data_IF_391126851582
#
_entry.id   IF_391126851582
#
_cell.length_a   1.000
_cell.length_b   1.000
_cell.length_c   1.000
_cell.angle_alpha   90.00
_cell.angle_beta   90.00
_cell.angle_gamma   90.00
#
_symmetry.space_group_name_H-M   'P 1'
#
loop_
_entity.id
_entity.type
_entity.pdbx_description
1 polymer ?
#
# COMPACT_ATOMS: atom_id res chain seq x y z
N UNK A 1 10.68 -2.67 29.23
CA UNK A 1 10.41 -4.15 29.83
C UNK A 1 9.45 -4.41 28.67
N UNK A 2 7.84 -4.17 28.21
CA UNK A 2 7.22 -4.97 27.64
C UNK A 2 7.52 -5.42 26.34
N UNK A 3 8.13 -4.15 25.53
CA UNK A 3 9.15 -4.37 24.18
C UNK A 3 10.06 -5.96 24.07
N UNK A 4 10.68 -5.91 25.00
CA UNK A 4 11.73 -6.71 25.42
C UNK A 4 11.42 -8.32 24.95
N UNK A 5 9.76 -8.45 25.32
CA UNK A 5 9.46 -9.34 25.60
C UNK A 5 8.53 -10.23 24.11
N UNK A 6 7.96 -9.33 23.70
CA UNK A 6 7.45 -9.14 22.44
C UNK A 6 8.78 -9.64 21.68
N UNK A 7 9.47 -9.26 21.23
CA UNK A 7 10.47 -9.52 20.40
C UNK A 7 11.57 -11.08 20.47
N UNK A 8 11.53 -11.39 22.01
CA UNK A 8 11.65 -13.05 22.16
C UNK A 8 10.42 -13.69 21.69
N UNK A 9 9.45 -13.56 21.25
CA UNK A 9 7.83 -14.30 21.30
C UNK A 9 8.12 -14.49 19.87
N UNK A 10 8.41 -13.96 18.89
CA UNK A 10 8.36 -13.75 17.13
C UNK A 10 9.33 -14.78 16.48
N UNK A 11 10.57 -15.18 16.49
CA UNK A 11 11.10 -16.39 16.93
C UNK A 11 11.27 -17.46 17.59
N UNK A 12 10.59 -17.51 18.56
CA UNK A 12 9.96 -18.87 19.50
C UNK A 12 8.75 -19.08 19.88
N UNK A 13 7.88 -18.04 20.10
CA UNK A 13 6.25 -18.33 20.45
C UNK A 13 6.08 -18.80 19.18
N UNK A 14 4.37 -18.92 20.02
CA UNK A 14 3.20 -19.50 18.99
C UNK A 14 3.12 -18.38 17.65
N UNK A 15 3.01 -19.18 16.42
CA UNK A 15 2.84 -18.21 15.03
C UNK A 15 1.68 -17.42 15.22
N UNK A 16 0.35 -18.51 15.21
CA UNK A 16 -0.55 -18.09 15.14
C UNK A 16 -0.83 -16.33 16.08
N UNK A 17 -0.64 -16.73 17.21
CA UNK A 17 -0.38 -15.86 18.19
C UNK A 17 0.18 -14.34 18.57
N UNK A 18 1.52 -14.79 17.57
CA UNK A 18 2.31 -13.47 17.33
C UNK A 18 1.69 -13.33 15.97
N UNK A 19 1.26 -13.51 14.86
CA UNK A 19 0.61 -13.00 13.83
C UNK A 19 -0.76 -12.18 14.30
N UNK A 20 -1.90 -12.81 14.97
CA UNK A 20 -2.39 -12.12 15.47
C UNK A 20 -2.21 -10.59 15.98
N UNK A 21 -1.28 -10.74 17.16
CA UNK A 21 -0.81 -9.94 17.91
C UNK A 21 -0.04 -8.38 17.02
N UNK A 22 0.62 -9.18 16.01
CA UNK A 22 0.79 -7.44 14.36
C UNK A 22 0.17 -7.48 13.79
N UNK A 23 -1.02 -8.48 13.66
CA UNK A 23 -2.09 -7.88 12.33
C UNK A 23 -3.54 -6.98 13.27
N UNK A 24 -4.07 -7.26 14.36
CA UNK A 24 -4.77 -6.28 14.73
C UNK A 24 -4.66 -5.02 14.46
N UNK A 25 -3.42 -4.34 15.39
CA UNK A 25 -2.69 -2.73 15.16
C UNK A 25 -2.66 -2.40 13.63
N UNK A 26 -2.19 -3.60 12.93
CA UNK A 26 -2.07 -3.33 10.93
C UNK A 26 -2.90 -2.84 10.85
N UNK A 27 -3.85 -3.67 10.92
CA UNK A 27 -5.31 -4.16 10.04
C UNK A 27 -5.91 -2.26 10.77
N UNK A 28 -5.86 -2.02 11.53
CA UNK A 28 -6.48 -0.82 12.47
C UNK A 28 -5.74 0.19 11.49
N UNK A 29 -4.30 0.45 11.94
CA UNK A 29 -3.81 1.43 10.64
C UNK A 29 -4.29 1.61 9.34
N UNK A 30 -4.04 0.70 8.30
CA UNK A 30 -4.96 0.43 6.76
C UNK A 30 -5.67 0.66 7.21
N UNK A 31 -7.05 0.24 8.02
CA UNK A 31 -8.59 0.62 8.39
C UNK A 31 -8.49 2.64 8.84
N UNK A 32 -7.74 3.06 9.94
CA UNK A 32 -7.67 4.85 10.04
C UNK A 32 -7.11 5.27 8.30
N UNK A 33 -6.21 4.68 7.78
CA UNK A 33 -5.79 5.27 6.46
C UNK A 33 -6.71 5.22 5.25
N UNK A 34 -7.42 4.54 5.17
CA UNK A 34 -8.72 4.41 4.14
C UNK A 34 -9.74 5.60 4.94
N UNK A 35 -9.81 5.44 6.18
CA UNK A 35 -10.88 6.71 6.44
C UNK A 35 -10.84 7.92 6.24
N UNK A 36 -9.30 8.32 6.87
CA UNK A 36 -9.11 9.46 6.72
C UNK A 36 -8.85 10.30 4.64
N UNK A 37 -8.56 8.82 4.15
CA UNK A 37 -8.97 9.62 2.78
C UNK A 37 -10.51 9.52 2.41
N UNK A 38 -11.20 9.02 2.54
CA UNK A 38 -12.79 9.36 2.70
C UNK A 38 -13.05 10.70 3.42
N UNK A 39 -12.62 10.93 4.70
CA UNK A 39 -12.53 12.57 4.72
C UNK A 39 -12.59 13.23 4.14
N UNK A 40 -11.36 13.35 3.30
CA UNK A 40 -10.17 14.06 2.54
C UNK A 40 -11.50 14.45 1.18
N UNK A 41 -12.05 13.74 1.07
CA UNK A 41 -12.59 13.31 -0.69
C UNK A 41 -14.39 14.12 0.13
N UNK A 42 -14.47 14.09 1.29
CA UNK A 42 -15.90 14.72 1.60
C UNK A 42 -15.54 16.10 2.17
N UNK A 43 -14.51 16.53 2.24
CA UNK A 43 -13.65 17.99 2.88
C UNK A 43 -13.98 18.45 1.75
N UNK A 44 -13.05 18.16 0.34
CA UNK A 44 -13.08 18.81 -1.18
C UNK A 44 -14.47 18.94 -1.60
N UNK A 45 -15.32 17.95 -1.70
CA UNK A 45 -16.83 17.69 -2.29
C UNK A 45 -17.38 18.49 -1.57
N UNK A 46 -17.25 18.85 0.10
CA UNK A 46 -18.28 19.56 0.55
C UNK A 46 -18.01 21.14 0.40
N UNK A 47 -16.62 21.38 1.11
CA UNK A 47 -15.91 23.11 0.98
C UNK A 47 -15.21 23.08 -0.31
N UNK A 48 -15.07 22.53 -1.38
CA UNK A 48 -14.58 23.13 -2.15
C UNK A 48 -15.31 22.81 -3.73
N UNK A 49 -16.14 21.84 -3.85
CA UNK A 49 -17.44 21.19 -4.73
C UNK A 49 -16.42 20.48 -5.68
N UNK A 50 -17.26 20.32 -6.91
CA UNK A 50 -17.09 19.25 -7.90
C UNK A 50 -15.68 19.68 -8.83
N UNK A 51 -15.22 21.34 -8.90
CA UNK A 51 -14.05 21.12 -9.60
C UNK A 51 -13.13 20.60 -8.43
N UNK A 52 -12.93 21.19 -6.96
CA UNK A 52 -11.94 20.47 -6.58
C UNK A 52 -11.51 19.12 -6.22
N UNK A 53 -12.78 18.66 -6.05
CA UNK A 53 -12.97 17.14 -6.04
C UNK A 53 -12.43 16.65 -7.67
N UNK A 54 -12.26 17.10 -8.29
CA UNK A 54 -11.92 16.84 -9.99
C UNK A 54 -10.60 16.94 -10.00
N UNK A 55 -10.43 18.16 -9.48
CA UNK A 55 -8.77 18.60 -9.64
C UNK A 55 -8.20 17.68 -8.80
N UNK A 56 -8.28 17.95 -7.82
CA UNK A 56 -7.35 16.70 -6.60
C UNK A 56 -7.96 14.90 -7.33
N UNK A 57 -8.68 14.71 -7.21
CA UNK A 57 -9.35 13.02 -7.42
C UNK A 57 -8.84 12.75 -8.89
N UNK A 58 -8.67 13.10 -9.55
CA UNK A 58 -8.63 13.02 -11.00
C UNK A 58 -6.65 12.59 -11.85
N UNK A 59 -6.42 13.35 -12.69
CA UNK A 59 -5.23 13.02 -13.01
C UNK A 59 -4.00 13.19 -11.82
N UNK A 60 -4.43 14.36 -10.92
CA UNK A 60 -3.31 14.05 -9.67
C UNK A 60 -2.97 13.19 -9.09
N UNK A 61 -4.37 12.09 -8.98
CA UNK A 61 -4.10 10.90 -7.84
C UNK A 61 -3.52 9.77 -8.93
N UNK A 62 -4.04 10.04 -10.07
CA UNK A 62 -3.29 8.48 -10.67
C UNK A 62 -1.53 9.09 -10.87
N UNK A 63 -1.24 10.22 -10.84
CA UNK A 63 0.99 10.46 -10.65
C UNK A 63 1.14 10.42 -9.59
N UNK A 64 0.53 10.59 -8.43
CA UNK A 64 0.64 10.17 -7.02
C UNK A 64 0.56 9.10 -6.43
N UNK A 65 0.16 8.08 -7.55
CA UNK A 65 -0.42 6.41 -6.53
C UNK A 65 1.19 5.82 -7.46
N UNK A 66 1.12 6.53 -8.55
CA UNK A 66 2.79 6.22 -8.95
C UNK A 66 3.39 6.32 -8.18
N UNK A 67 4.36 7.36 -7.65
CA UNK A 67 5.22 7.65 -7.00
C UNK A 67 4.91 6.97 -5.84
N UNK A 68 4.07 7.10 -4.75
CA UNK A 68 3.58 5.96 -3.50
C UNK A 68 3.66 5.02 -3.88
N UNK A 69 3.43 4.05 -4.81
CA UNK A 69 4.00 2.63 -5.17
C UNK A 69 5.60 2.57 -5.30
N UNK A 70 6.38 3.38 -5.84
CA UNK A 70 7.91 4.09 -5.66
C UNK A 70 8.19 3.60 -4.44
N UNK A 71 7.63 4.50 -3.42
CA UNK A 71 8.11 4.91 -1.93
C UNK A 71 7.80 3.82 -1.34
N UNK A 72 6.72 2.79 -1.32
CA UNK A 72 6.03 1.58 -1.08
C UNK A 72 6.83 0.64 -1.42
N UNK A 73 7.77 0.30 -2.53
CA UNK A 73 8.21 -0.77 -2.69
C UNK A 73 10.07 -0.43 -2.28
N UNK A 74 10.32 0.69 -1.97
CA UNK A 74 11.36 0.75 -1.04
C UNK A 74 11.30 0.68 0.23
N UNK A 75 10.51 0.76 0.81
CA UNK A 75 10.27 0.73 2.79
C UNK A 75 10.19 -0.35 2.69
N UNK A 76 9.46 -0.81 1.70
CA UNK A 76 9.26 -2.38 2.09
C UNK A 76 10.79 -3.41 2.08
N UNK A 77 11.51 -3.22 0.80
CA UNK A 77 12.85 -3.25 0.81
C UNK A 77 13.37 -3.29 2.38
N UNK A 78 13.38 -1.76 2.71
CA UNK A 78 14.05 -1.50 3.96
C UNK A 78 13.43 -2.39 5.26
N UNK A 79 12.20 -2.46 4.98
CA UNK A 79 11.42 -3.65 6.37
C UNK A 79 12.35 -5.27 5.90
N UNK A 80 12.18 -5.24 4.85
CA UNK A 80 12.57 -6.64 4.37
C UNK A 80 14.61 -7.15 5.21
N UNK A 81 14.91 -5.96 4.64
CA UNK A 81 16.48 -5.98 5.20
C UNK A 81 16.79 -5.67 6.88
N UNK A 82 16.22 -4.45 7.33
CA UNK A 82 16.11 -4.74 8.72
C UNK A 82 15.73 -5.95 9.15
N UNK A 83 14.08 -6.63 9.08
CA UNK A 83 13.89 -7.56 9.76
C UNK A 83 14.94 -8.67 9.77
N UNK A 84 15.64 -9.16 8.71
CA UNK A 84 16.82 -10.08 8.38
C UNK A 84 17.83 -9.94 9.63
N UNK A 85 18.30 -8.75 8.99
CA UNK A 85 19.91 -8.20 10.16
C UNK A 85 19.11 -8.24 11.27
N UNK A 86 17.98 -7.80 11.89
CA UNK A 86 17.37 -8.00 13.10
C UNK A 86 17.08 -9.66 13.59
N UNK A 87 16.87 -10.51 12.70
CA UNK A 87 16.57 -11.84 12.81
C UNK A 87 17.58 -12.83 13.08
N UNK A 88 18.72 -12.36 12.24
CA UNK A 88 20.67 -12.61 12.75
C UNK A 88 20.96 -12.39 13.95
N UNK A 89 20.07 -11.52 14.50
CA UNK A 89 21.20 -10.83 16.00
C UNK A 89 22.15 -10.16 15.48
N UNK A 90 22.18 -9.58 14.50
CA UNK A 90 23.13 -8.58 14.43
C UNK A 90 22.84 -6.84 14.62
N UNK A 91 23.21 -6.57 15.72
CA UNK A 91 22.46 -5.07 15.59
C UNK A 91 23.05 -3.99 15.38
N UNK A 92 24.49 -4.48 15.22
CA UNK A 92 24.63 -3.22 14.17
C UNK A 92 24.67 -2.83 13.12
N UNK A 93 24.47 -4.10 11.98
CA UNK A 93 24.09 -4.43 10.61
C UNK A 93 22.57 -3.64 10.95
N UNK A 94 21.54 -3.60 11.89
CA UNK A 94 19.97 -3.14 12.20
C UNK A 94 20.59 -1.42 11.60
N UNK A 95 21.66 -1.23 13.09
CA UNK A 95 21.30 0.13 12.99
C UNK A 95 22.28 1.11 11.72
N UNK A 96 23.29 0.64 10.61
CA UNK A 96 23.49 0.84 9.79
C UNK A 96 22.30 0.58 8.98
N UNK A 97 21.28 -0.15 8.96
CA UNK A 97 20.29 -0.23 7.51
C UNK A 97 19.48 0.81 8.19
N UNK A 98 19.31 1.38 9.38
CA UNK A 98 18.18 2.56 9.81
C UNK A 98 18.51 3.97 8.91
N UNK A 99 20.22 3.99 8.80
CA UNK A 99 21.35 5.08 8.59
C UNK A 99 21.14 5.30 6.97
N UNK A 100 21.24 3.93 6.52
CA UNK A 100 21.02 3.76 5.19
C UNK A 100 19.73 3.73 4.61
N UNK A 101 18.49 3.19 5.63
CA UNK A 101 17.02 3.93 5.59
C UNK A 101 16.75 5.04 5.02
N UNK A 102 17.27 5.72 6.01
CA UNK A 102 17.01 7.69 6.68
C UNK A 102 17.51 8.01 5.27
N UNK A 103 19.12 7.93 4.73
CA UNK A 103 19.57 8.66 3.51
C UNK A 103 18.95 8.62 2.68
N UNK A 104 18.24 7.09 2.02
CA UNK A 104 17.46 6.85 0.86
C UNK A 104 16.49 7.79 1.30
N UNK A 105 15.45 7.89 2.05
CA UNK A 105 14.28 8.48 2.66
C UNK A 105 14.53 10.01 1.90
N UNK A 106 15.81 10.34 2.09
CA UNK A 106 15.92 11.91 2.28
C UNK A 106 16.38 12.07 1.04
N UNK A 107 17.54 11.48 0.67
CA UNK A 107 18.01 11.68 -1.22
C UNK A 107 16.75 11.10 -2.13
N UNK A 108 16.45 10.16 -2.10
CA UNK A 108 15.47 10.14 -3.00
C UNK A 108 14.17 10.60 -3.01
N UNK A 109 13.61 11.23 -2.11
CA UNK A 109 12.90 11.71 -1.60
C UNK A 109 12.99 13.29 -2.01
N UNK A 110 14.14 13.35 -2.26
CA UNK A 110 14.31 15.12 -2.47
C UNK A 110 14.64 14.98 -4.17
N UNK A 111 15.15 14.15 -4.33
CA UNK A 111 15.34 13.30 -5.95
C UNK A 111 13.65 13.75 -6.56
N UNK A 112 13.21 12.77 -6.51
CA UNK A 112 11.75 12.82 -6.64
C UNK A 112 10.58 13.83 -6.52
N UNK A 113 10.78 14.29 -5.33
CA UNK A 113 10.24 15.86 -4.96
C UNK A 113 10.61 17.29 -5.86
N UNK A 114 11.79 17.11 -6.42
CA UNK A 114 12.41 17.99 -7.68
C UNK A 114 11.65 17.67 -8.86
N UNK A 115 12.54 16.70 -9.43
CA UNK A 115 11.62 16.11 -10.62
C UNK A 115 10.35 16.33 -10.97
N UNK A 116 9.14 16.28 -9.82
CA UNK A 116 8.18 15.70 -10.04
C UNK A 116 7.33 17.15 -9.73
N UNK A 117 8.06 18.10 -9.13
CA UNK A 117 7.62 19.50 -8.70
C UNK A 117 7.78 20.09 -10.02
N UNK A 118 8.93 20.05 -11.45
CA UNK A 118 8.98 20.85 -12.24
C UNK A 118 8.57 19.72 -13.56
N UNK A 119 7.97 18.61 -13.69
CA UNK A 119 7.51 18.04 -14.52
C UNK A 119 5.93 18.22 -14.18
N UNK A 120 5.76 18.23 -13.31
CA UNK A 120 4.21 18.08 -13.09
C UNK A 120 3.07 18.83 -14.12
N UNK A 121 3.66 19.79 -15.01
CA UNK A 121 2.81 20.60 -16.04
C UNK A 121 2.84 19.93 -17.04
N UNK A 122 3.79 18.95 -17.51
CA UNK A 122 3.81 17.78 -18.44
C UNK A 122 3.33 17.34 -17.74
N UNK A 123 3.11 15.78 -16.75
CA UNK A 123 2.33 14.77 -16.69
C UNK A 123 0.62 14.88 -16.65
N UNK A 124 0.50 16.27 -16.27
CA UNK A 124 -1.52 16.55 -16.52
C UNK A 124 -1.24 17.43 -17.62
N UNK A 125 -0.77 18.02 -18.85
CA UNK A 125 -0.79 17.61 -20.20
C UNK A 125 -0.88 16.89 -20.72
N UNK A 126 0.34 15.70 -20.51
CA UNK A 126 -0.23 14.30 -21.22
C UNK A 126 -1.73 13.62 -20.53
N UNK A 127 -2.18 13.51 -19.26
CA UNK A 127 -3.34 13.30 -18.93
C UNK A 127 -4.44 13.80 -19.18
N UNK A 128 -4.16 15.03 -20.43
CA UNK A 128 -5.40 15.87 -20.81
C UNK A 128 -6.37 16.45 -19.56
N UNK A 129 -6.07 17.07 -18.58
CA UNK A 129 -6.64 17.51 -17.91
C UNK A 129 -7.30 18.79 -18.30
N UNK A 130 -8.39 19.00 -17.83
CA UNK A 130 -9.28 20.09 -18.52
C UNK A 130 -8.54 21.55 -17.85
N UNK A 131 -8.65 22.58 -18.72
CA UNK A 131 -8.55 23.78 -18.45
C UNK A 131 -9.13 24.34 -17.32
N UNK A 132 -9.94 24.00 -16.95
CA UNK A 132 -10.55 24.76 -15.85
C UNK A 132 -10.04 24.11 -14.58
N UNK A 133 -9.93 23.18 -14.03
CA UNK A 133 -8.73 22.21 -12.50
C UNK A 133 -7.60 22.87 -13.36
N UNK A 134 -7.08 22.79 -14.18
CA UNK A 134 -5.62 22.73 -14.67
C UNK A 134 -4.52 22.97 -13.36
N UNK A 135 -5.00 24.96 -13.07
CA UNK A 135 -4.50 25.30 -12.25
C UNK A 135 -3.77 25.12 -10.95
N UNK A 136 -5.40 24.62 -10.64
CA UNK A 136 -5.63 23.98 -8.95
C UNK A 136 -4.92 22.45 -8.97
N UNK A 137 -5.00 21.70 -9.82
CA UNK A 137 -4.41 20.43 -10.03
C UNK A 137 -3.18 20.51 -10.15
N UNK A 138 -2.05 21.60 -10.40
CA UNK A 138 -0.76 22.07 -10.46
C UNK A 138 -0.40 22.46 -9.21
N UNK A 139 -1.17 23.50 -8.96
CA UNK A 139 -1.25 23.91 -7.12
C UNK A 139 -1.21 22.19 -6.24
N UNK A 140 -1.87 21.15 -6.00
CA UNK A 140 -2.33 20.81 -5.58
C UNK A 140 -0.94 19.50 -5.32
N UNK A 141 -0.31 18.95 -6.95
CA UNK A 141 0.90 18.48 -7.16
C UNK A 141 1.62 18.73 -6.78
N UNK A 142 2.31 20.13 -6.83
CA UNK A 142 3.40 20.98 -6.28
C UNK A 142 3.71 20.79 -5.25
N UNK A 143 2.05 21.06 -4.22
CA UNK A 143 2.68 20.86 -2.62
C UNK A 143 2.64 19.58 -2.03
N UNK A 144 1.67 18.18 -2.11
CA UNK A 144 2.12 16.95 -2.66
C UNK A 144 3.58 16.50 -2.84
N UNK A 145 4.37 17.25 -3.84
CA UNK A 145 5.37 16.51 -4.40
C UNK A 145 6.82 17.58 -3.42
N UNK A 146 6.30 18.50 -2.62
CA UNK A 146 6.95 19.25 -1.64
C UNK A 146 6.95 18.25 0.14
N UNK A 147 5.91 17.68 0.16
CA UNK A 147 5.46 16.75 1.20
C UNK A 147 6.35 15.32 0.67
N UNK A 148 7.07 15.45 -0.25
CA UNK A 148 7.32 13.73 -0.55
C UNK A 148 9.00 13.60 0.27
N UNK A 149 9.37 14.06 0.88
CA UNK A 149 10.46 14.05 1.42
C UNK A 149 9.95 13.72 3.30
N UNK A 150 9.61 14.25 3.67
CA UNK A 150 8.47 14.40 5.20
C UNK A 150 7.89 12.75 4.79
N UNK A 151 6.94 13.00 4.10
CA UNK A 151 6.52 11.72 3.32
C UNK A 151 6.66 9.84 3.98
N UNK A 152 8.44 10.28 2.96
CA UNK A 152 9.39 9.10 2.47
C UNK A 152 9.87 8.86 4.10
N UNK A 153 10.08 9.79 4.67
CA UNK A 153 11.26 9.69 6.39
C UNK A 153 9.66 9.01 7.37
N UNK A 154 8.65 9.57 6.89
CA UNK A 154 7.50 9.05 8.01
C UNK A 154 7.53 7.18 7.41
N UNK A 155 7.05 6.86 6.58
CA UNK A 155 6.74 5.87 5.85
C UNK A 155 8.25 4.94 5.83
N UNK A 156 9.84 5.21 6.24
CA UNK A 156 10.61 5.08 6.21
C UNK A 156 10.52 4.37 7.77
N UNK A 157 10.60 5.35 8.78
CA UNK A 157 10.47 4.86 10.33
C UNK A 157 9.27 3.96 10.52
N UNK A 158 8.13 4.02 9.94
CA UNK A 158 7.22 3.00 9.76
C UNK A 158 7.40 2.01 9.64
N UNK A 159 8.44 1.49 8.47
CA UNK A 159 8.88 0.46 8.00
C UNK A 159 9.84 -0.15 8.57
N UNK A 160 10.70 0.83 9.45
CA UNK A 160 11.94 0.37 10.30
C UNK A 160 11.08 -0.06 11.47
N UNK A 161 10.43 0.06 12.61
CA UNK A 161 9.23 -0.06 13.27
C UNK A 161 9.11 -1.49 13.38
N UNK A 162 8.17 -1.41 12.03
CA UNK A 162 7.39 -2.73 11.64
C UNK A 162 8.35 -4.05 11.94
N UNK A 163 9.67 -4.19 10.80
CA UNK A 163 10.42 -4.80 10.94
C UNK A 163 10.98 -5.19 12.48
N UNK A 164 11.03 -4.42 12.89
CA UNK A 164 11.72 -4.86 14.45
C UNK A 164 10.11 -5.67 15.35
N UNK A 165 8.67 -5.84 14.57
CA UNK A 165 8.29 -6.24 15.27
C UNK A 165 6.85 -5.43 16.33
N UNK A 166 7.41 -4.04 16.18
CA UNK A 166 6.47 -2.79 16.34
C UNK A 166 5.25 -2.86 15.81
N UNK A 167 4.36 -2.92 16.33
CA UNK A 167 2.71 -2.81 15.45
C UNK A 167 1.76 -1.67 16.09
N UNK A 168 2.10 -1.25 17.65
CA UNK A 168 1.51 -0.24 18.36
C UNK A 168 2.18 1.12 17.77
N UNK A 169 3.28 1.45 17.69
CA UNK A 169 4.24 2.77 17.54
C UNK A 169 3.52 3.27 16.13
N UNK A 170 3.76 2.10 14.87
CA UNK A 170 3.12 2.64 13.75
C UNK A 170 1.82 3.15 13.89
N UNK A 171 0.95 2.33 14.67
CA UNK A 171 -0.75 2.70 14.87
C UNK A 171 -0.49 3.78 15.54
N UNK A 172 -0.20 5.05 16.09
CA UNK A 172 0.07 6.04 17.14
C UNK A 172 0.09 6.81 15.88
N UNK A 173 1.38 7.05 15.07
CA UNK A 173 2.06 7.72 13.77
C UNK A 173 0.62 7.73 12.45
N UNK A 174 -0.01 6.54 12.49
CA UNK A 174 -0.92 6.87 11.88
C UNK A 174 -2.42 7.87 11.86
N UNK A 175 -2.62 7.67 13.47
CA UNK A 175 -2.96 8.16 14.27
C UNK A 175 -3.17 9.77 14.09
N UNK A 176 -1.91 10.48 14.42
CA UNK A 176 -1.43 11.21 14.40
C UNK A 176 -1.33 12.31 12.91
N UNK A 177 -1.05 11.19 11.84
CA UNK A 177 -1.61 12.03 10.66
C UNK A 177 -3.04 12.03 10.16
N UNK A 178 -3.50 11.29 10.74
CA UNK A 178 -5.32 11.10 10.38
C UNK A 178 -5.84 12.53 10.89
N UNK A 179 -5.67 12.59 12.01
CA UNK A 179 -6.03 13.60 12.69
C UNK A 179 -5.47 15.22 12.88
N UNK A 180 -3.89 15.20 12.45
CA UNK A 180 -3.54 16.17 11.86
C UNK A 180 -4.05 16.74 10.80
N UNK A 181 -4.37 15.86 9.47
CA UNK A 181 -5.09 15.93 8.42
C UNK A 181 -6.29 16.72 8.39
N UNK A 182 -7.19 15.78 9.24
CA UNK A 182 -8.28 15.60 9.09
C UNK A 182 -8.91 17.73 9.74
N UNK A 183 -7.79 17.97 10.65
CA UNK A 183 -7.90 18.94 11.79
C UNK A 183 -7.45 19.70 10.52
N UNK A 184 -6.51 20.05 10.01
CA UNK A 184 -5.79 21.18 9.12
C UNK A 184 -7.15 21.24 7.60
N UNK A 185 -7.25 20.21 7.53
CA UNK A 185 -8.50 20.33 6.11
C UNK A 185 -9.39 20.95 6.95
N UNK A 186 -10.43 20.42 7.78
CA UNK A 186 -11.59 21.35 8.34
C UNK A 186 -11.56 22.92 8.58
N UNK A 187 -10.05 23.34 8.93
CA UNK A 187 -9.72 24.67 9.26
C UNK A 187 -8.93 25.47 8.02
N UNK A 188 -8.60 24.72 7.09
CA UNK A 188 -7.78 25.57 5.82
C UNK A 188 -8.80 26.04 5.23
N UNK A 189 -9.35 24.54 4.39
CA UNK A 189 -10.57 24.26 3.59
C UNK A 189 -11.70 24.44 4.09
N UNK A 190 -12.22 24.43 4.73
CA UNK A 190 -13.40 24.64 5.72
C UNK A 190 -13.90 26.16 6.03
N UNK A 191 -13.03 26.30 7.33
CA UNK A 191 -12.93 27.33 7.70
C UNK A 191 -12.41 28.83 7.25
N UNK A 192 -11.21 28.49 6.59
CA UNK A 192 -10.14 29.92 5.75
C UNK A 192 -10.80 29.58 4.39
N UNK A 193 -11.40 28.91 4.32
CA UNK A 193 -11.86 28.42 2.62
C UNK A 193 -11.22 28.88 1.35
N UNK A 194 -9.78 28.10 1.92
CA UNK A 194 -8.50 28.43 0.85
C UNK A 194 -8.44 27.31 -0.63
N UNK A 195 -10.05 26.33 -0.40
CA UNK A 195 -10.26 25.28 -1.16
C UNK A 195 -9.17 24.41 -1.70
N UNK A 196 -8.64 24.07 -2.58
CA UNK A 196 -7.97 22.85 -3.01
C UNK A 196 -6.30 23.17 -2.32
N UNK A 197 -5.80 24.84 -2.57
CA UNK A 197 -4.51 24.80 -1.75
C UNK A 197 -4.64 24.51 -0.52
N UNK A 198 -5.88 24.76 0.26
CA UNK A 198 -5.77 23.96 2.01
C UNK A 198 -5.57 22.98 1.91
N UNK A 199 -6.32 22.28 1.15
CA UNK A 199 -6.32 20.99 1.31
C UNK A 199 -4.73 20.46 0.75
N UNK A 200 -3.74 20.64 -0.07
CA UNK A 200 -2.75 20.67 -0.31
C UNK A 200 -1.26 21.30 0.71
N UNK A 201 -1.91 22.29 1.53
CA UNK A 201 -1.05 22.43 2.64
C UNK A 201 -1.08 21.81 3.93
N UNK A 202 -2.57 21.13 4.26
CA UNK A 202 -2.93 20.54 5.33
C UNK A 202 -2.31 19.45 4.79
N UNK A 203 -2.13 18.39 3.36
CA UNK A 203 -1.31 17.16 3.71
C UNK A 203 0.36 17.63 3.72
N UNK A 204 0.60 18.47 2.97
CA UNK A 204 2.29 18.94 3.30
C UNK A 204 2.51 18.99 4.89
N UNK A 205 1.66 19.49 5.75
CA UNK A 205 1.75 20.11 7.19
C UNK A 205 1.25 18.48 7.69
N UNK A 206 1.11 17.66 7.58
CA UNK A 206 0.23 16.19 8.57
C UNK A 206 1.81 15.66 8.13
N UNK A 207 2.64 15.67 6.89
CA UNK A 207 3.59 15.08 6.50
C UNK A 207 4.40 15.21 7.06
N UNK A 208 4.76 16.36 7.07
CA UNK A 208 5.83 17.28 7.61
C UNK A 208 5.80 16.94 9.74
N UNK A 209 4.42 17.27 9.97
CA UNK A 209 4.61 16.86 11.25
C UNK A 209 4.86 15.32 11.59
N UNK A 210 4.24 14.14 10.86
CA UNK A 210 4.60 12.79 11.40
C UNK A 210 6.26 12.70 10.62
N UNK A 211 6.95 13.63 9.88
CA UNK A 211 8.80 13.26 9.42
C UNK A 211 9.22 13.76 10.89
N UNK A 212 8.95 14.66 11.26
CA UNK A 212 9.60 15.38 12.57
C UNK A 212 9.34 14.81 13.82
N UNK A 213 8.27 14.42 14.10
CA UNK A 213 7.46 13.13 15.02
C UNK A 213 8.62 12.10 14.97
N UNK A 214 8.77 11.12 14.08
CA UNK A 214 9.78 9.71 13.62
C UNK A 214 10.96 10.40 14.23
N UNK A 215 11.94 11.63 13.16
CA UNK A 215 13.15 12.29 13.28
C UNK A 215 13.08 12.21 15.21
N UNK A 216 12.47 12.80 15.88
CA UNK A 216 12.59 13.27 16.60
C UNK A 216 12.70 11.78 18.20
N UNK A 217 11.30 10.88 17.77
CA UNK A 217 11.80 10.27 18.76
C UNK A 217 12.76 8.94 18.33
N UNK A 218 13.31 8.65 16.94
CA UNK A 218 14.55 8.01 16.57
C UNK A 218 15.93 8.49 17.05
N UNK A 219 15.69 9.99 17.38
CA UNK A 219 16.63 10.78 18.15
C UNK A 219 17.08 10.00 19.32
N UNK A 220 15.65 10.28 20.19
CA UNK A 220 15.92 10.04 21.59
C UNK A 220 15.37 8.72 22.01
N UNK A 221 15.33 8.21 21.25
CA UNK A 221 15.61 6.84 21.76
C UNK A 221 16.79 5.92 22.57
N UNK A 222 16.75 4.65 23.08
CA UNK A 222 17.86 4.36 23.42
C UNK A 222 17.65 2.95 22.87
N UNK A 223 16.67 2.69 22.13
CA UNK A 223 16.56 1.21 21.01
C UNK A 223 18.28 1.36 19.73
N UNK A 224 17.73 -0.17 19.47
CA UNK A 224 19.16 -0.20 18.46
C UNK A 224 18.60 0.90 16.77
N UNK A 225 17.36 1.15 16.71
CA UNK A 225 17.13 2.14 15.43
C UNK A 225 17.22 3.41 15.99
N UNK A 226 17.82 4.03 16.94
CA UNK A 226 18.21 5.27 17.27
C UNK A 226 18.90 5.82 16.05
N UNK A 227 18.51 7.13 15.47
CA UNK A 227 19.03 7.65 14.50
C UNK A 227 19.31 9.16 14.56
N UNK A 228 20.59 9.80 14.62
CA UNK A 228 21.36 11.02 14.78
C UNK A 228 21.58 11.62 13.83
N UNK A 229 21.19 12.99 13.04
CA UNK A 229 21.82 13.38 11.99
C UNK A 229 22.71 13.71 11.52
N UNK A 230 23.78 13.67 12.47
CA UNK A 230 25.08 13.64 12.67
C UNK A 230 25.93 12.40 12.46
N UNK A 231 25.18 11.34 12.30
CA UNK A 231 25.44 10.03 11.39
C UNK A 231 24.86 9.78 10.19
N UNK A 232 24.36 10.97 9.84
CA UNK A 232 23.57 11.02 8.12
C UNK A 232 24.40 10.39 7.20
N UNK A 233 23.87 9.03 7.03
CA UNK A 233 25.36 8.42 5.95
C UNK A 233 25.00 7.07 5.32
N UNK A 234 25.62 6.31 4.72
CA UNK A 234 24.71 5.48 3.83
C UNK A 234 25.94 4.06 3.80
N UNK A 235 25.72 3.00 3.76
CA UNK A 235 26.60 1.49 3.65
C UNK A 235 26.14 1.58 2.19
N UNK A 236 27.17 1.13 1.34
CA UNK A 236 27.17 1.10 -0.23
C UNK A 236 26.65 -0.35 -0.47
N UNK A 237 26.52 -1.64 0.38
CA UNK A 237 26.24 -2.59 0.38
C UNK A 237 24.59 -2.75 0.96
N UNK A 238 24.04 -2.07 1.71
CA UNK A 238 22.79 -1.74 2.28
C UNK A 238 22.09 -0.54 0.95
N UNK A 239 22.61 0.06 0.70
CA UNK A 239 21.67 0.81 -0.52
C UNK A 239 21.83 -0.28 -2.19
N UNK A 240 22.43 -1.23 -2.13
CA UNK A 240 22.29 -1.96 -3.32
C UNK A 240 21.39 -3.54 -2.81
N UNK A 241 21.06 -3.58 -1.45
CA UNK A 241 20.17 -4.60 -1.45
C UNK A 241 18.85 -3.67 -1.14
N UNK A 242 18.45 -1.99 -0.78
CA UNK A 242 17.58 -1.57 -0.76
C UNK A 242 17.26 -1.56 -2.30
N UNK A 243 17.80 -1.17 -2.88
CA UNK A 243 17.37 -0.85 -4.77
C UNK A 243 17.28 -2.21 -5.09
N UNK A 244 18.11 -3.18 -5.13
CA UNK A 244 17.63 -4.13 -6.04
C UNK A 244 16.50 -5.25 -5.73
N UNK A 245 16.19 -4.72 -4.35
CA UNK A 245 14.87 -5.45 -3.76
C UNK A 245 13.69 -4.50 -4.00
N UNK A 246 13.55 -3.14 -3.52
CA UNK A 246 13.06 -1.85 -3.77
C UNK A 246 12.29 -2.20 -5.00
N UNK A 247 12.99 -1.69 -5.72
CA UNK A 247 12.65 -1.58 -7.44
C UNK A 247 11.77 -2.80 -8.19
N UNK A 248 11.84 -4.02 -7.94
CA UNK A 248 11.23 -4.96 -7.87
C UNK A 248 10.11 -5.22 -7.59
N UNK A 249 10.25 -4.58 -6.02
CA UNK A 249 8.66 -4.44 -5.47
C UNK A 249 7.57 -3.22 -6.00
N UNK A 250 8.46 -2.42 -6.06
CA UNK A 250 7.80 -1.11 -6.47
C UNK A 250 6.95 -0.99 -8.25
N UNK A 251 7.78 -2.05 -9.50
CA UNK A 251 7.37 -2.59 -10.31
C UNK A 251 6.01 -3.44 -10.19
N UNK A 252 5.95 -4.49 -9.09
CA UNK A 252 5.33 -5.15 -8.72
C UNK A 252 3.94 -4.53 -8.42
N UNK A 253 3.97 -3.89 -7.32
CA UNK A 253 3.19 -2.68 -7.09
C UNK A 253 2.50 -1.93 -8.45
N UNK A 254 3.18 -1.35 -9.12
CA UNK A 254 2.79 -0.66 -10.61
C UNK A 254 1.43 -2.03 -11.41
N UNK A 255 2.57 -3.03 -11.15
CA UNK A 255 1.86 -4.06 -12.65
C UNK A 255 -0.03 -4.50 -12.03
N UNK A 256 -0.38 -4.20 -10.53
CA UNK A 256 -1.97 -4.30 -10.35
C UNK A 256 -2.42 -2.78 -10.38
N UNK A 257 -1.63 -1.71 -10.63
CA UNK A 257 -2.23 -0.59 -10.64
C UNK A 257 -2.52 -0.03 -12.61
N UNK A 258 -1.45 -0.52 -13.08
CA UNK A 258 -2.03 -0.32 -14.84
C UNK A 258 -2.97 -1.09 -15.38
N UNK A 259 -3.02 -2.43 -15.16
CA UNK A 259 -4.30 -2.96 -15.41
C UNK A 259 -5.82 -2.87 -15.28
N UNK A 260 -5.66 -2.30 -13.78
CA UNK A 260 -6.86 -1.81 -13.29
C UNK A 260 -7.00 -0.63 -14.16
N UNK A 261 -6.52 0.39 -14.65
CA UNK A 261 -6.49 1.92 -15.32
C UNK A 261 -7.26 1.74 -16.68
N UNK A 262 -6.86 0.32 -16.97
CA UNK A 262 -6.90 -0.41 -18.48
C UNK A 262 -8.62 -0.87 -18.40
N UNK A 263 -9.15 -1.33 -17.31
CA UNK A 263 -10.19 -1.49 -17.16
C UNK A 263 -11.35 -0.60 -16.73
N UNK A 264 -10.70 0.07 -16.10
CA UNK A 264 -11.59 1.65 -15.49
C UNK A 264 -11.30 1.93 -17.29
N UNK A 265 -10.66 2.55 -18.34
CA UNK A 265 -10.87 3.29 -19.48
C UNK A 265 -12.41 2.31 -19.93
N UNK A 266 -11.89 0.95 -19.94
CA UNK A 266 -12.56 0.54 -20.71
C UNK A 266 -14.23 0.13 -20.10
N UNK A 267 -14.59 0.42 -18.80
CA UNK A 267 -15.89 1.31 -18.31
C UNK A 267 -16.28 2.14 -18.62
N UNK A 268 -15.29 2.88 -18.89
CA UNK A 268 -15.78 4.64 -19.66
C UNK A 268 -16.79 4.30 -20.46
N UNK A 269 -16.27 3.24 -21.40
CA UNK A 269 -17.04 3.15 -22.71
C UNK A 269 -18.50 2.73 -22.72
N UNK A 270 -18.85 2.26 -21.80
CA UNK A 270 -20.05 1.82 -21.38
C UNK A 270 -21.00 3.02 -20.52
N UNK A 271 -20.22 4.17 -20.71
CA UNK A 271 -20.89 5.20 -19.95
C UNK A 271 -21.01 5.71 -18.35
N UNK A 272 -21.83 6.54 -17.74
CA UNK A 272 -21.56 7.16 -16.52
C UNK A 272 -21.93 6.42 -15.66
N UNK A 273 -22.92 5.81 -15.62
CA UNK A 273 -23.30 4.43 -14.44
C UNK A 273 -22.45 2.87 -14.57
N UNK A 274 -21.77 2.74 -15.11
CA UNK A 274 -20.50 1.69 -15.33
C UNK A 274 -19.09 2.19 -14.11
N UNK A 275 -18.98 4.12 -14.63
CA UNK A 275 -18.22 4.33 -13.84
C UNK A 275 -18.55 4.64 -12.88
N UNK A 276 -19.74 4.85 -12.42
CA UNK A 276 -20.29 5.31 -10.77
C UNK A 276 -20.24 4.02 -10.25
N UNK A 277 -20.70 3.02 -11.05
CA UNK A 277 -21.19 1.13 -9.95
C UNK A 277 -19.76 1.14 -10.14
N UNK A 278 -18.63 1.37 -10.59
CA UNK A 278 -16.95 1.19 -10.50
C UNK A 278 -16.76 1.73 -9.11
N UNK A 279 -17.03 3.23 -9.07
CA UNK A 279 -16.20 3.40 -7.93
C UNK A 279 -16.71 3.38 -6.62
N UNK A 280 -18.09 3.16 -7.00
CA UNK A 280 -18.87 2.49 -5.29
C UNK A 280 -18.54 1.46 -5.04
N UNK A 281 -18.20 0.10 -6.15
CA UNK A 281 -17.58 -0.77 -6.21
C UNK A 281 -16.47 -1.18 -5.40
N UNK A 282 -15.37 -0.21 -5.87
CA UNK A 282 -13.54 0.00 -5.42
C UNK A 282 -13.90 0.57 -3.57
N UNK A 283 -14.52 1.32 -3.20
CA UNK A 283 -14.44 1.44 -1.89
C UNK A 283 -14.74 0.48 -0.74
N UNK A 284 -16.14 -0.57 -1.31
CA UNK A 284 -16.40 -1.69 -0.69
C UNK A 284 -15.09 -2.43 -0.54
N UNK A 285 -14.64 -3.01 -1.72
CA UNK A 285 -13.76 -3.84 -2.05
C UNK A 285 -11.93 -3.70 -1.42
N UNK A 286 -12.00 -2.18 -1.32
CA UNK A 286 -10.80 -1.51 -0.46
C UNK A 286 -10.52 -2.07 1.28
N UNK A 287 -11.78 -2.41 1.94
CA UNK A 287 -11.71 -3.06 3.46
C UNK A 287 -11.34 -4.22 3.20
N UNK A 288 -11.47 -5.37 1.94
CA UNK A 288 -11.13 -6.50 1.92
C UNK A 288 -8.92 -6.19 1.89
N UNK A 289 -8.61 -5.15 0.73
CA UNK A 289 -7.49 -4.88 0.59
C UNK A 289 -6.79 -4.43 1.92
N UNK A 290 -7.30 -3.89 2.72
CA UNK A 290 -7.06 -3.50 3.92
C UNK A 290 -6.43 -4.69 5.06
N UNK A 291 -7.29 -5.74 4.93
CA UNK A 291 -7.57 -6.74 5.85
C UNK A 291 -6.16 -7.69 5.09
N UNK A 292 -6.06 -7.97 4.04
CA UNK A 292 -5.11 -8.43 3.53
C UNK A 292 -3.64 -7.73 3.67
N UNK A 293 -3.87 -6.65 3.01
CA UNK A 293 -2.57 -5.81 3.61
C UNK A 293 -1.86 -5.96 5.02
N UNK A 294 -2.65 -6.28 5.89
CA UNK A 294 -2.18 -6.48 7.35
C UNK A 294 -1.65 -7.33 7.59
N UNK A 295 -2.41 -8.44 6.97
CA UNK A 295 -1.55 -9.86 6.91
C UNK A 295 -0.28 -9.84 6.22
N UNK A 296 -0.13 -9.24 5.35
CA UNK A 296 0.84 -9.13 4.18
C UNK A 296 1.82 -8.64 5.36
N UNK A 297 2.05 -7.81 6.02
CA UNK A 297 3.03 -6.67 6.58
C UNK A 297 2.90 -7.60 7.87
N UNK A 298 2.45 -8.25 8.33
CA UNK A 298 2.51 -9.48 9.85
C UNK A 298 3.66 -10.07 9.23
N UNK A 299 3.42 -10.85 8.36
CA UNK A 299 4.05 -12.22 7.16
C UNK A 299 5.00 -11.71 6.88
N UNK A 300 5.52 -10.60 6.31
CA UNK A 300 6.75 -9.92 5.92
C UNK A 300 7.87 -9.91 7.21
N UNK A 301 7.22 -9.40 7.88
CA UNK A 301 7.95 -9.27 9.48
C UNK A 301 8.17 -10.31 10.23
N UNK A 302 7.65 -11.29 10.14
CA UNK A 302 7.49 -12.72 11.22
C UNK A 302 8.62 -13.47 10.32
N UNK A 303 8.10 -13.59 9.01
CA UNK A 303 8.60 -14.24 8.02
C UNK A 303 10.07 -13.89 7.39
N UNK A 304 10.71 -11.90 7.86
CA UNK A 304 11.87 -11.58 7.43
C UNK A 304 13.02 -11.78 8.55
N UNK A 305 12.40 -11.97 9.97
CA UNK A 305 13.04 -12.27 11.17
C UNK A 305 13.58 -14.07 10.69
N UNK A 306 12.65 -14.72 11.06
CA UNK A 306 13.11 -16.10 11.10
C UNK A 306 13.73 -16.59 9.75
N UNK A 307 13.64 -15.88 8.78
CA UNK A 307 14.74 -16.10 7.69
C UNK A 307 15.91 -15.44 7.97
N UNK A 308 16.54 -14.17 8.35
CA UNK A 308 17.25 -13.80 9.11
C UNK A 308 17.88 -14.57 10.07
N UNK A 309 16.94 -15.51 11.20
CA UNK A 309 17.48 -16.16 11.50
C UNK A 309 18.17 -17.99 11.07
N UNK A 310 17.96 -18.08 10.10
CA UNK A 310 17.61 -19.41 9.16
C UNK A 310 17.00 -20.54 9.44
N UNK A 311 15.74 -20.08 10.39
CA UNK A 311 14.90 -20.59 10.57
C UNK A 311 14.16 -21.09 9.42
N UNK A 312 13.94 -22.12 8.35
CA UNK A 312 13.35 -21.98 7.22
C UNK A 312 12.31 -23.09 7.32
N UNK A 313 12.10 -23.92 8.43
CA UNK A 313 11.09 -25.04 8.81
C UNK A 313 10.05 -23.73 9.47
N UNK A 314 10.43 -22.63 10.16
CA UNK A 314 9.45 -21.76 10.97
C UNK A 314 8.76 -20.67 9.91
N UNK A 315 9.72 -20.14 8.90
CA UNK A 315 9.13 -19.45 7.40
C UNK A 315 8.54 -20.35 6.96
N UNK A 316 8.50 -21.73 6.93
CA UNK A 316 6.72 -22.44 5.85
C UNK A 316 5.85 -22.55 6.74
N UNK A 317 6.21 -22.78 8.14
CA UNK A 317 4.76 -22.92 8.89
C UNK A 317 4.24 -21.39 9.34
N UNK A 318 4.81 -19.88 8.81
CA UNK A 318 4.36 -18.70 8.74
C UNK A 318 3.87 -18.63 7.40
N UNK A 319 4.16 -19.19 6.77
CA UNK A 319 3.29 -19.34 5.21
C UNK A 319 2.26 -20.06 5.48
N UNK A 320 2.17 -21.04 6.13
CA UNK A 320 1.03 -21.84 6.40
C UNK A 320 -0.12 -20.95 7.10
N UNK A 321 0.06 -20.38 8.31
CA UNK A 321 -0.71 -19.80 9.03
C UNK A 321 -1.05 -18.20 8.02
N UNK A 322 -0.28 -17.80 7.43
CA UNK A 322 -0.46 -16.67 6.68
C UNK A 322 -1.90 -16.88 5.61
N UNK A 323 -1.29 -17.88 5.09
CA UNK A 323 -2.65 -18.48 3.75
C UNK A 323 -3.62 -19.09 4.30
N UNK A 324 -3.95 -19.49 5.63
CA UNK A 324 -5.31 -19.59 6.55
C UNK A 324 -6.11 -18.35 7.03
N UNK A 325 -5.06 -17.40 7.38
CA UNK A 325 -5.61 -16.13 8.06
C UNK A 325 -6.44 -15.72 6.20
N UNK A 326 -5.51 -15.80 5.17
CA UNK A 326 -6.12 -14.87 4.19
C UNK A 326 -7.54 -15.63 3.59
N UNK A 327 -7.12 -16.75 3.45
CA UNK A 327 -8.41 -17.62 3.52
C UNK A 327 -9.25 -17.28 3.80
N UNK A 328 -9.28 -17.16 5.46
CA UNK A 328 -10.27 -17.44 6.64
C UNK A 328 -11.21 -15.38 6.03
N UNK A 329 -10.43 -14.55 5.91
CA UNK A 329 -10.70 -13.36 5.86
C UNK A 329 -11.43 -13.11 4.36
N UNK A 330 -10.51 -14.00 3.13
CA UNK A 330 -11.62 -14.23 1.35
C UNK A 330 -12.75 -14.41 2.21
N UNK A 331 -12.87 -15.63 2.49
CA UNK A 331 -14.36 -16.31 2.86
C UNK A 331 -14.96 -15.12 3.43
N UNK A 332 -14.99 -14.60 4.60
CA UNK A 332 -15.75 -13.67 5.48
C UNK A 332 -16.09 -12.51 4.66
N UNK A 333 -15.07 -11.90 4.34
CA UNK A 333 -15.23 -10.92 3.49
C UNK A 333 -16.44 -11.09 2.71
N UNK A 334 -16.20 -12.06 1.42
CA UNK A 334 -16.33 -12.79 0.21
C UNK A 334 -17.85 -13.10 0.78
N UNK A 335 -18.40 -13.68 1.59
CA UNK A 335 -19.50 -13.86 2.49
C UNK A 335 -20.01 -12.41 2.27
N UNK A 336 -19.38 -11.75 3.42
CA UNK A 336 -20.41 -10.59 3.85
C UNK A 336 -20.75 -9.84 2.37
N UNK A 337 -19.77 -9.99 1.92
CA UNK A 337 -20.26 -8.69 1.05
C UNK A 337 -21.29 -9.04 -0.37
N UNK A 338 -21.17 -10.70 -0.91
CA UNK A 338 -22.11 -11.47 -1.16
C UNK A 338 -23.77 -11.12 -0.74
N UNK A 339 -23.78 -11.06 0.51
CA UNK A 339 -24.43 -11.70 1.42
C UNK A 339 -25.30 -9.85 1.58
N UNK A 340 -25.08 -8.91 1.92
CA UNK A 340 -24.76 -7.29 2.45
C UNK A 340 -24.57 -6.67 1.53
N UNK A 341 -23.74 -6.75 0.64
CA UNK A 341 -22.95 -5.87 -0.11
C UNK A 341 -24.34 -4.58 -0.89
N UNK A 342 -25.32 -5.14 -1.43
CA UNK A 342 -25.98 -4.32 -1.29
C UNK A 342 -26.47 -3.06 -0.41
N UNK A 343 -26.81 -3.10 0.71
CA UNK A 343 -26.66 -2.44 1.93
C UNK A 343 -25.79 -1.56 2.68
N UNK A 344 -24.78 -1.85 1.90
CA UNK A 344 -23.02 -1.07 1.86
C UNK A 344 -23.30 -0.24 1.01
N UNK A 345 -23.53 -0.86 -0.67
CA UNK A 345 -23.40 -0.27 -1.66
C UNK A 345 -24.27 1.11 -1.63
N UNK A 346 -25.61 1.10 -1.04
CA UNK A 346 -26.48 1.81 -0.61
C UNK A 346 -25.79 3.69 -0.38
N UNK A 347 -24.74 3.13 0.51
CA UNK A 347 -24.19 4.03 1.14
C UNK A 347 -23.28 5.30 -0.02
N UNK A 348 -23.22 4.66 -0.82
CA UNK A 348 -22.66 5.56 -2.26
C UNK A 348 -23.72 6.08 -3.02
N UNK A 349 -24.55 5.24 -3.73
CA UNK A 349 -25.75 5.44 -4.29
C UNK A 349 -26.91 5.27 -4.03
N UNK A 350 -27.70 6.14 -4.42
CA UNK A 350 -29.33 5.97 -4.58
C UNK A 350 -30.12 5.33 -5.66
N UNK A 351 -29.28 5.49 -6.95
CA UNK A 351 -29.08 5.00 -7.95
C UNK A 351 -29.67 3.65 -8.34
N UNK A 352 -30.99 2.68 -8.66
CA UNK A 352 -31.09 1.89 -8.97
C UNK A 352 -30.46 1.09 -9.88
N UNK A 353 -29.81 2.06 -11.38
CA UNK A 353 -29.13 1.01 -12.25
C UNK A 353 -27.73 0.93 -11.49
N UNK A 354 -26.95 2.27 -11.12
CA UNK A 354 -25.49 1.87 -10.44
C UNK A 354 -25.73 1.06 -9.45
N UNK A 355 -26.40 1.26 -8.90
CA UNK A 355 -26.24 -0.07 -7.28
C UNK A 355 -26.35 -1.23 -7.84
N UNK A 356 -27.43 -2.10 -8.95
CA UNK A 356 -27.67 -3.15 -9.59
C UNK A 356 -26.27 -3.63 -10.09
N UNK A 357 -25.52 -2.74 -10.95
CA UNK A 357 -24.52 -2.86 -11.42
C UNK A 357 -23.10 -2.96 -10.80
N UNK A 358 -23.13 -1.94 -9.34
CA UNK A 358 -22.06 -2.54 -8.55
C UNK A 358 -22.15 -3.50 -7.29
N UNK A 359 -23.60 -3.87 -7.46
CA UNK A 359 -23.67 -5.37 -7.03
C UNK A 359 -23.03 -5.95 -7.50
N UNK A 360 -23.22 -6.10 -9.09
CA UNK A 360 -22.91 -7.39 -10.31
C UNK A 360 -20.99 -6.82 -9.83
N UNK A 361 -20.95 -5.97 -9.90
CA UNK A 361 -19.40 -6.08 -9.89
C UNK A 361 -18.72 -6.91 -8.80
N UNK A 362 -19.04 -5.69 -6.94
CA UNK A 362 -18.96 -6.78 -6.22
C UNK A 362 -19.09 -8.17 -5.99
N UNK A 363 -19.93 -8.63 -6.56
CA UNK A 363 -20.28 -10.31 -6.49
C UNK A 363 -19.43 -10.92 -7.20
N UNK A 364 -18.91 -11.00 -8.48
CA UNK A 364 -17.86 -10.97 -9.40
C UNK A 364 -16.87 -11.28 -8.28
N UNK A 365 -16.18 -10.21 -7.65
CA UNK A 365 -14.79 -10.31 -7.40
C UNK A 365 -15.14 -10.72 -5.86
N UNK A 366 -15.85 -10.74 -5.15
CA UNK A 366 -15.95 -10.89 -3.92
C UNK A 366 -16.21 -12.97 -3.85
N UNK A 367 -17.12 -13.03 -4.82
CA UNK A 367 -17.10 -14.46 -4.97
C UNK A 367 -15.75 -15.55 -5.28
N UNK A 368 -15.07 -14.68 -5.34
CA UNK A 368 -13.07 -15.05 -5.94
C UNK A 368 -12.31 -14.96 -4.99
N UNK A 369 -12.17 -14.00 -4.22
CA UNK A 369 -10.69 -13.73 -3.28
C UNK A 369 -10.64 -15.04 -2.65
N UNK A 370 -10.93 -15.89 -2.66
CA UNK A 370 -9.96 -16.88 -1.88
C UNK A 370 -9.00 -17.31 -3.42
N UNK A 371 -9.09 -16.87 -4.24
CA UNK A 371 -8.18 -17.23 -5.47
C UNK A 371 -7.15 -16.38 -5.14
N UNK A 372 -7.31 -15.53 -4.28
CA UNK A 372 -6.29 -14.31 -4.63
C UNK A 372 -5.44 -14.95 -3.33
N UNK A 373 -5.68 -15.79 -1.87
CA UNK A 373 -4.68 -16.37 -0.83
C UNK A 373 -3.51 -16.34 -0.80
N UNK A 374 -3.51 -17.14 -2.05
CA UNK A 374 -1.98 -17.65 -2.75
C UNK A 374 -1.11 -16.87 -3.01
N UNK A 375 -1.50 -15.81 -4.06
CA UNK A 375 -0.74 -14.60 -4.11
C UNK A 375 -0.01 -13.98 -3.29
N UNK A 376 -0.89 -13.63 -2.03
CA UNK A 376 -0.15 -12.13 -1.30
C UNK A 376 0.32 -13.61 -0.38
N UNK A 377 -0.02 -14.39 0.36
CA UNK A 377 0.66 -15.49 0.88
C UNK A 377 2.50 -15.40 0.54
N UNK A 378 2.12 -16.11 -1.08
CA UNK A 378 3.52 -16.67 -1.40
C UNK A 378 4.14 -15.31 -1.78
N UNK A 379 3.64 -14.28 -2.09
CA UNK A 379 4.97 -12.81 -2.29
C UNK A 379 5.37 -12.22 -0.83
N UNK A 380 4.24 -12.58 -0.12
CA UNK A 380 4.54 -11.60 1.07
C UNK A 380 5.81 -12.71 1.82
N UNK A 381 5.71 -13.90 1.55
CA UNK A 381 7.03 -14.52 2.12
C UNK A 381 8.22 -14.87 1.27
N UNK A 382 7.82 -14.81 0.27
CA UNK A 382 9.10 -14.31 -0.82
C UNK A 382 9.66 -12.96 -0.62
N UNK A 383 8.98 -12.00 -0.71
CA UNK A 383 9.19 -10.61 -0.04
C UNK A 383 10.34 -10.54 0.99
N UNK A 384 9.80 -11.54 2.28
CA UNK A 384 10.92 -11.60 3.57
C UNK A 384 12.17 -12.01 3.38
N UNK A 385 12.25 -12.60 2.26
CA UNK A 385 13.51 -13.58 2.01
C UNK A 385 14.07 -12.64 0.98
N UNK A 386 13.94 -11.60 0.20
CA UNK A 386 14.69 -11.21 -0.68
C UNK A 386 14.55 -11.54 -1.69
N UNK A 387 13.39 -12.59 -2.14
CA UNK A 387 13.02 -13.01 -3.21
C UNK A 387 12.23 -11.99 -4.37
N UNK A 388 12.88 -10.64 -4.42
CA UNK A 388 11.98 -9.43 -5.16
C UNK A 388 11.88 -9.76 -6.91
N UNK A 389 12.66 -10.09 -7.62
CA UNK A 389 12.31 -10.29 -9.16
C UNK A 389 11.75 -11.32 -9.69
N UNK A 390 11.72 -12.54 -8.99
CA UNK A 390 10.89 -13.99 -9.78
C UNK A 390 9.27 -13.47 -9.20
N UNK A 391 9.19 -12.92 -7.82
CA UNK A 391 8.26 -12.18 -7.75
C UNK A 391 7.25 -10.96 -8.80
N UNK A 392 8.24 -10.04 -8.74
CA UNK A 392 7.66 -9.21 -9.95
C UNK A 392 7.24 -10.24 -11.42
N UNK A 393 8.45 -10.67 -12.02
CA UNK A 393 8.10 -11.29 -13.07
C UNK A 393 6.50 -12.00 -13.37
N UNK A 394 6.54 -12.76 -12.12
CA UNK A 394 5.08 -13.75 -12.21
C UNK A 394 4.41 -12.35 -12.20
N UNK A 395 4.22 -11.37 -11.32
CA UNK A 395 3.08 -10.22 -11.96
C UNK A 395 2.83 -9.57 -13.40
N UNK A 396 4.08 -9.53 -13.71
CA UNK A 396 3.92 -8.43 -14.94
C UNK A 396 3.39 -10.08 -16.04
N UNK A 397 3.94 -11.11 -15.95
CA UNK A 397 3.44 -12.17 -16.64
C UNK A 397 1.46 -12.38 -16.45
N UNK A 398 1.37 -12.77 -15.20
CA UNK A 398 -0.14 -13.47 -14.78
C UNK A 398 -0.94 -12.39 -14.55
N UNK A 399 -0.28 -11.10 -13.98
CA UNK A 399 -1.38 -10.40 -13.71
C UNK A 399 -1.47 -9.07 -14.65
N UNK A 400 -0.44 -8.23 -15.55
CA UNK A 400 -0.30 -7.42 -16.11
C UNK A 400 -1.08 -7.46 -17.43
N UNK A 401 -0.22 -8.58 -17.78
CA UNK A 401 -0.79 -9.46 -19.23
C UNK A 401 -1.91 -9.71 -19.88
N UNK A 402 -2.05 -10.73 -18.80
CA UNK A 402 -3.12 -11.32 -18.33
C UNK A 402 -4.71 -11.12 -18.70
N UNK A 403 -4.89 -9.72 -17.46
CA UNK A 403 -5.56 -8.54 -17.63
C UNK A 403 -5.86 -7.98 -18.84
N UNK A 404 -4.71 -7.10 -19.73
CA UNK A 404 -4.81 -6.15 -20.51
C UNK A 404 -5.40 -7.30 -22.05
N UNK A 405 -4.88 -8.35 -21.96
CA UNK A 405 -5.18 -9.36 -23.09
C UNK A 405 -6.69 -9.87 -23.07
N UNK A 406 -7.21 -9.89 -21.79
CA UNK A 406 -8.65 -9.97 -21.43
C UNK A 406 -9.41 -8.92 -22.35
N UNK A 407 -9.05 -7.90 -21.86
CA UNK A 407 -9.85 -6.43 -21.76
C UNK A 407 -9.37 -6.60 -23.55
N UNK A 408 -8.55 -6.59 -24.33
CA UNK A 408 -8.12 -6.76 -25.80
C UNK A 408 -9.05 -7.38 -26.58
N UNK A 409 -8.84 -8.68 -26.10
CA UNK A 409 -9.00 -9.78 -27.41
C UNK A 409 -10.16 -10.76 -26.86
N UNK A 410 -11.24 -10.61 -25.68
CA UNK A 410 -12.19 -11.08 -25.46
C UNK A 410 -13.65 -10.30 -26.04
N UNK A 411 -14.73 -10.29 -26.63
CA UNK A 411 -16.12 -10.09 -26.86
C UNK A 411 -16.45 -9.33 -25.68
N UNK A 412 -16.95 -8.07 -25.97
CA UNK A 412 -17.72 -7.30 -24.70
C UNK A 412 -18.95 -7.52 -24.46
N UNK A 413 -19.64 -8.36 -23.38
CA UNK A 413 -21.18 -8.33 -23.80
C UNK A 413 -21.52 -7.49 -22.08
N UNK A 414 -21.39 -6.59 -21.84
CA UNK A 414 -21.41 -5.51 -21.21
C UNK A 414 -20.97 -5.22 -20.04
N UNK A 415 -21.23 -3.69 -18.90
CA UNK A 415 -20.58 -3.26 -18.10
C UNK A 415 -19.42 -3.45 -17.38
N UNK A 416 -20.44 -5.08 -16.69
CA UNK A 416 -19.85 -5.79 -15.59
C UNK A 416 -19.06 -7.05 -16.27
N UNK A 417 -18.88 -6.89 -17.05
CA UNK A 417 -17.70 -7.32 -18.14
C UNK A 417 -15.96 -7.70 -18.01
N UNK A 418 -15.26 -6.29 -17.66
CA UNK A 418 -14.34 -5.87 -17.57
C UNK A 418 -14.03 -6.41 -16.25
N UNK A 419 -15.00 -6.95 -15.50
CA UNK A 419 -14.76 -6.70 -13.73
C UNK A 419 -13.88 -8.06 -14.04
N UNK A 420 -14.19 -9.41 -15.20
CA UNK A 420 -13.48 -10.61 -14.85
C UNK A 420 -12.46 -11.06 -14.85
N UNK A 421 -11.27 -9.74 -15.68
CA UNK A 421 -10.34 -9.68 -15.72
C UNK A 421 -9.34 -10.59 -14.46
N UNK A 422 -10.18 -9.66 -13.18
CA UNK A 422 -9.35 -9.76 -11.52
C UNK A 422 -9.92 -11.01 -11.50
N UNK A 423 -10.34 -11.95 -11.55
CA UNK A 423 -10.52 -13.46 -11.10
C UNK A 423 -9.94 -14.19 -12.16
N UNK A 424 -10.19 -14.06 -13.27
CA UNK A 424 -9.22 -14.77 -13.80
C UNK A 424 -7.33 -14.49 -13.74
N UNK A 425 -7.17 -13.56 -13.80
CA UNK A 425 -5.96 -13.03 -13.43
C UNK A 425 -5.27 -13.89 -12.14
N UNK A 426 -5.95 -13.64 -11.11
CA UNK A 426 -5.80 -14.40 -9.29
C UNK A 426 -5.98 -15.56 -9.92
N UNK A 427 -6.56 -16.37 -10.24
CA UNK A 427 -6.65 -17.97 -10.88
C UNK A 427 -5.12 -18.43 -11.56
N UNK A 428 -4.76 -18.01 -12.44
CA UNK A 428 -3.32 -17.83 -13.18
C UNK A 428 -2.24 -17.61 -12.26
N UNK A 429 -2.38 -16.47 -11.82
CA UNK A 429 -1.49 -16.18 -10.85
C UNK A 429 -0.67 -16.86 -9.46
N UNK A 430 -2.02 -17.06 -8.87
CA UNK A 430 -1.88 -18.29 -7.62
C UNK A 430 -1.92 -19.33 -7.86
N UNK A 431 -2.01 -20.18 -9.31
CA UNK A 431 -1.02 -21.23 -9.97
C UNK A 431 0.53 -21.21 -9.94
N UNK A 432 0.52 -20.18 -10.35
CA UNK A 432 2.09 -19.96 -10.96
C UNK A 432 2.86 -19.50 -9.88
N UNK A 433 2.45 -18.61 -8.57
CA UNK A 433 2.82 -18.39 -7.23
C UNK A 433 3.26 -19.57 -6.41
N UNK A 434 1.85 -20.61 -6.76
CA UNK A 434 2.26 -22.13 -5.92
C UNK A 434 3.72 -22.74 -6.73
N UNK A 435 3.33 -23.17 -7.70
CA UNK A 435 4.31 -23.64 -8.73
C UNK A 435 5.79 -23.53 -7.92
N UNK A 436 6.17 -22.06 -8.07
CA UNK A 436 7.02 -21.27 -8.13
C UNK A 436 7.66 -21.49 -6.63
N UNK A 437 6.75 -21.34 -5.45
CA UNK A 437 6.72 -21.96 -3.75
C UNK A 437 7.09 -22.84 -3.60
N UNK A 438 6.33 -23.88 -4.14
CA UNK A 438 6.79 -25.43 -4.06
C UNK A 438 7.92 -25.96 -4.92
N UNK A 439 8.35 -25.49 -5.68
CA UNK A 439 9.48 -26.61 -6.71
C UNK A 439 10.58 -25.37 -6.33
N UNK A 440 10.88 -23.84 -5.81
CA UNK A 440 11.70 -23.85 -5.25
C UNK A 440 12.61 -24.33 -4.33
N UNK A 441 13.97 -24.82 -4.22
CA UNK A 441 14.70 -25.34 -3.13
C UNK A 441 14.90 -24.50 -2.29
N UNK A 442 14.96 -22.94 -2.23
CA UNK A 442 15.15 -22.25 -1.28
C UNK A 442 14.25 -22.23 -0.12
N UNK A 443 12.86 -22.95 -0.45
CA UNK A 443 11.50 -23.39 0.53
C UNK A 443 11.63 -24.21 0.72
N UNK A 444 12.37 -25.51 0.08
CA UNK A 444 12.10 -27.19 0.45
C UNK A 444 13.20 -27.40 1.56
N UNK A 445 12.63 -27.92 2.67
CA UNK A 445 13.39 -28.71 3.28
C UNK A 445 14.53 -29.21 2.69
N UNK A 446 15.29 -29.14 3.66
CA UNK A 446 16.61 -30.12 3.42
C UNK A 446 16.61 -30.14 5.09
#
# INVERSE_FOLDING_TARGET
MLIKRAKKDILHGNILQQMLLLFFPFLLSYFLQQIYGFVDNIVLGRFVGKEGLAAVGGSPTAIINIINNCINGLTSAITVMVAQYYGMGNMEKVHKSVRSGMFVAVSVGAFLSAIMIVSAPVFLKLMNTPADTLNMSLTYMRLYFLSLVPYFIYMTGISILRALGDSKRPLYFVLITAVSKIGFDLLLAGLFKMGVLGTSISTLLAHLICGIVILVIFRYTSDIYQFSLKEFGYEKEDLKKIFSIGVPFALQSMMFAIPSTVVQKKLNDFGTDAVAAYSAYVNIDNLFWCYSSAISTATITMAGQNFGNRNIARVRKIFYWASLLEFIGAVLFGGLFYLSGDKALRLFTSDPNVLSLSVGMLNIVASTYFTYTFIESVSSVCKACGDARPIMYIAIVTICFTRIAYILFYPQSGPTYPIYAFPLSWILSSVVYAIYFFTNKKYRYR
#
